data_IF_781215511218
#
_entry.id   IF_781215511218
#
_cell.length_a   1.000
_cell.length_b   1.000
_cell.length_c   1.000
_cell.angle_alpha   90.00
_cell.angle_beta   90.00
_cell.angle_gamma   90.00
#
_symmetry.space_group_name_H-M   'P 1'
#
loop_
_entity.id
_entity.type
_entity.pdbx_description
1 polymer ?
#
# COMPACT_ATOMS: atom_id res chain seq x y z
N UNK A 1 45.22 17.50 -16.97
CA UNK A 1 43.98 16.32 -16.50
C UNK A 1 43.56 16.25 -15.06
N UNK A 2 44.25 16.52 -14.00
CA UNK A 2 43.73 16.51 -12.81
C UNK A 2 42.27 17.40 -12.10
N UNK A 3 41.97 18.33 -13.18
CA UNK A 3 40.80 19.47 -12.49
C UNK A 3 39.51 18.60 -13.45
N UNK A 4 39.58 17.26 -14.70
CA UNK A 4 38.74 16.74 -15.07
C UNK A 4 38.04 15.91 -13.99
N UNK A 5 38.68 15.47 -13.13
CA UNK A 5 38.45 14.15 -11.96
C UNK A 5 37.61 15.04 -11.74
N UNK A 6 37.76 16.03 -10.74
CA UNK A 6 37.23 17.23 -9.75
C UNK A 6 35.45 17.96 -10.46
N UNK A 7 35.76 18.28 -11.70
CA UNK A 7 34.65 18.76 -12.07
C UNK A 7 33.60 17.24 -12.35
N UNK A 8 34.15 15.97 -12.71
CA UNK A 8 32.70 15.09 -12.43
C UNK A 8 32.80 14.36 -11.55
N UNK A 9 33.36 14.36 -10.64
CA UNK A 9 33.00 14.57 -9.22
C UNK A 9 31.98 15.06 -8.48
N UNK A 10 31.90 16.19 -9.01
CA UNK A 10 31.01 17.90 -8.20
C UNK A 10 29.84 17.27 -9.03
N UNK A 11 29.81 17.03 -10.58
CA UNK A 11 28.74 16.68 -11.10
C UNK A 11 27.97 15.97 -10.41
N UNK A 12 28.49 14.90 -10.56
CA UNK A 12 27.89 13.48 -9.59
C UNK A 12 27.28 13.41 -8.26
N UNK A 13 27.40 14.83 -7.49
CA UNK A 13 27.07 14.89 -6.45
C UNK A 13 25.76 15.86 -6.42
N UNK A 14 25.65 16.80 -7.79
CA UNK A 14 24.42 17.26 -8.02
C UNK A 14 23.34 16.77 -8.59
N UNK A 15 23.29 15.37 -8.57
CA UNK A 15 22.17 14.68 -9.22
C UNK A 15 21.02 14.44 -8.54
N UNK A 16 20.19 14.74 -8.57
CA UNK A 16 18.89 14.97 -7.92
C UNK A 16 19.23 13.06 -7.19
N UNK A 17 18.92 12.83 -6.22
CA UNK A 17 18.56 11.33 -5.95
C UNK A 17 17.43 11.33 -5.60
N UNK A 18 16.68 10.85 -6.59
CA UNK A 18 14.89 10.88 -6.67
C UNK A 18 14.69 9.57 -5.33
N UNK A 19 14.38 9.92 -4.87
CA UNK A 19 14.10 9.00 -2.95
C UNK A 19 12.66 8.82 -3.63
N UNK A 20 12.70 7.58 -3.46
CA UNK A 20 11.63 6.49 -4.15
C UNK A 20 10.61 7.06 -3.40
N UNK A 21 9.38 7.09 -4.02
CA UNK A 21 8.10 7.74 -3.53
C UNK A 21 7.40 6.49 -3.54
N UNK A 22 7.79 5.27 -2.76
CA UNK A 22 6.60 4.20 -2.66
C UNK A 22 5.61 4.60 -1.51
N UNK A 23 6.19 5.10 -0.46
CA UNK A 23 5.63 5.48 0.98
C UNK A 23 5.44 6.79 1.47
N UNK A 24 4.86 7.56 0.37
CA UNK A 24 4.76 9.03 0.36
C UNK A 24 3.17 9.45 0.83
N UNK A 25 2.41 8.72 0.43
CA UNK A 25 1.13 9.14 1.26
C UNK A 25 0.14 7.87 1.80
N UNK A 26 0.37 7.94 3.16
CA UNK A 26 -0.78 7.00 4.32
C UNK A 26 -2.02 7.11 4.07
N UNK A 27 -3.26 5.74 4.15
CA UNK A 27 -4.00 6.14 4.84
C UNK A 27 -4.14 5.60 6.39
N UNK A 28 -5.14 6.08 6.96
CA UNK A 28 -5.43 5.61 8.43
C UNK A 28 -6.66 5.95 8.85
N UNK A 29 -7.62 5.55 10.02
CA UNK A 29 -9.04 5.72 9.74
C UNK A 29 -10.02 4.68 9.74
N UNK A 30 -10.83 5.07 10.17
CA UNK A 30 -12.36 3.63 10.23
C UNK A 30 -13.66 4.41 10.00
N UNK A 31 -14.07 3.75 9.43
CA UNK A 31 -15.70 4.28 9.24
C UNK A 31 -16.52 3.81 10.50
N UNK A 32 -15.85 2.34 10.58
CA UNK A 32 -16.69 1.70 11.85
C UNK A 32 -17.32 2.13 13.17
N UNK A 33 -17.02 2.97 13.83
CA UNK A 33 -17.63 3.30 15.44
C UNK A 33 -17.84 4.80 15.70
N UNK A 34 -18.80 5.30 14.46
CA UNK A 34 -19.07 7.02 14.43
C UNK A 34 -20.29 7.11 13.48
N UNK A 35 -21.18 7.82 13.74
CA UNK A 35 -22.17 8.62 13.11
C UNK A 35 -21.77 9.80 12.59
N UNK A 36 -20.73 10.61 13.27
CA UNK A 36 -20.49 11.68 13.23
C UNK A 36 -20.00 12.22 12.33
N UNK A 37 -20.33 13.18 11.46
CA UNK A 37 -20.00 13.35 9.86
C UNK A 37 -18.66 13.50 9.56
N UNK A 38 -17.73 14.06 10.88
CA UNK A 38 -16.49 14.06 10.19
C UNK A 38 -15.46 13.08 10.61
N UNK A 39 -16.26 12.16 10.96
CA UNK A 39 -15.27 10.51 11.04
C UNK A 39 -15.13 9.76 10.41
N UNK A 40 -14.15 9.16 9.83
CA UNK A 40 -13.79 8.80 8.54
C UNK A 40 -12.28 8.12 8.16
N UNK A 41 -12.14 8.21 7.02
CA UNK A 41 -10.81 7.84 6.33
C UNK A 41 -9.77 9.31 6.17
N UNK A 42 -8.71 9.29 6.62
CA UNK A 42 -7.90 10.30 6.42
C UNK A 42 -6.60 10.10 5.70
N UNK A 43 -5.31 10.61 4.91
CA UNK A 43 -4.62 10.83 4.43
C UNK A 43 -2.97 11.35 5.21
N UNK A 44 -1.94 10.80 5.15
CA UNK A 44 -0.97 11.55 5.31
C UNK A 44 -0.11 11.17 4.42
N UNK A 45 -0.13 13.02 4.47
CA UNK A 45 1.15 12.93 2.74
C UNK A 45 2.10 13.97 2.63
N UNK A 46 2.97 13.41 2.40
CA UNK A 46 4.58 13.93 2.43
C UNK A 46 5.08 14.36 1.05
N UNK A 47 4.54 14.62 0.37
CA UNK A 47 5.01 15.28 -1.05
C UNK A 47 5.51 16.27 -0.93
N UNK A 48 5.56 17.39 -0.22
CA UNK A 48 5.34 18.72 -0.08
C UNK A 48 6.59 19.25 0.55
N UNK A 49 6.92 18.09 1.13
CA UNK A 49 8.13 18.45 2.33
C UNK A 49 7.90 18.57 3.79
N UNK A 50 6.64 18.72 3.55
CA UNK A 50 5.79 18.90 5.37
C UNK A 50 4.66 17.49 5.09
N UNK A 51 4.72 17.15 6.22
CA UNK A 51 3.12 16.21 6.36
C UNK A 51 1.98 17.32 6.03
N UNK A 52 1.27 16.49 5.68
CA UNK A 52 0.20 17.41 5.44
C UNK A 52 -0.96 15.83 5.66
N UNK A 53 -2.33 16.85 6.27
CA UNK A 53 -3.22 15.46 7.00
C UNK A 53 -4.66 15.88 5.62
N UNK A 54 -5.06 14.89 4.81
CA UNK A 54 -6.31 15.61 4.26
C UNK A 54 -7.08 13.87 4.53
N UNK A 55 -8.67 14.85 4.53
CA UNK A 55 -9.62 14.30 4.92
C UNK A 55 -10.37 13.56 3.68
N UNK A 56 -10.67 12.13 3.98
CA UNK A 56 -11.34 11.21 2.56
C UNK A 56 -12.24 11.41 2.58
N UNK A 57 -13.34 11.57 3.83
CA UNK A 57 -14.36 10.81 4.48
C UNK A 57 -14.71 9.59 4.87
N UNK A 58 -16.28 9.35 4.93
CA UNK A 58 -16.86 7.92 4.86
C UNK A 58 -16.64 7.08 4.06
N UNK A 59 -15.94 5.70 3.72
CA UNK A 59 -15.30 4.98 3.19
C UNK A 59 -16.34 3.40 3.05
N UNK A 60 -15.98 3.03 1.98
CA UNK A 60 -16.68 1.08 2.25
C UNK A 60 -15.77 0.61 2.37
N UNK A 61 -14.52 1.05 2.66
CA UNK A 61 -13.56 -0.47 3.32
C UNK A 61 -13.11 0.46 4.51
N UNK A 62 -12.35 -0.67 5.10
CA UNK A 62 -11.56 -0.45 6.70
C UNK A 62 -9.91 -0.53 6.36
N UNK A 63 -9.55 0.61 6.77
CA UNK A 63 -7.82 -0.07 7.08
C UNK A 63 -7.66 -0.79 8.43
N UNK A 64 -6.53 -2.26 8.63
CA UNK A 64 -6.68 -2.24 9.72
C UNK A 64 -4.96 -3.05 9.67
N UNK A 65 -4.38 -3.41 10.50
CA UNK A 65 -3.56 -4.13 11.08
C UNK A 65 -2.77 -4.81 9.78
N UNK A 66 -3.69 -5.21 8.97
CA UNK A 66 -2.77 -6.35 7.87
C UNK A 66 -3.41 -5.28 6.50
N UNK A 67 -3.29 -4.06 6.64
CA UNK A 67 -2.92 -3.27 5.65
C UNK A 67 -1.75 -3.19 4.60
N UNK A 68 -1.60 -3.25 3.73
CA UNK A 68 -0.35 -3.01 2.37
C UNK A 68 -0.94 -1.71 1.79
N UNK A 69 -0.08 -0.93 1.58
CA UNK A 69 0.15 0.41 1.04
C UNK A 69 1.06 0.84 -0.14
N UNK A 70 0.73 1.21 -1.44
CA UNK A 70 1.91 1.70 -2.01
C UNK A 70 1.64 2.82 -3.08
N UNK A 71 2.42 4.02 -2.94
CA UNK A 71 2.30 5.06 -4.02
C UNK A 71 3.23 5.06 -5.09
N UNK A 72 2.33 5.75 -6.31
CA UNK A 72 3.36 5.36 -7.45
C UNK A 72 4.50 6.56 -7.37
N UNK A 73 5.93 6.15 -8.08
CA UNK A 73 6.55 6.81 -8.09
C UNK A 73 6.64 8.05 -8.56
N UNK A 74 6.21 8.63 -9.83
CA UNK A 74 5.92 9.46 -10.12
C UNK A 74 5.57 10.71 -9.42
N UNK A 75 4.72 10.20 -9.16
CA UNK A 75 3.58 11.12 -8.14
C UNK A 75 3.49 11.41 -6.61
N UNK A 76 3.81 9.86 -5.98
CA UNK A 76 3.80 10.27 -4.00
C UNK A 76 2.72 9.85 -3.89
N UNK A 77 1.31 9.63 -4.78
CA UNK A 77 0.17 9.71 -4.49
C UNK A 77 -0.15 8.03 -4.43
N UNK A 78 -0.85 7.54 -3.55
CA UNK A 78 -1.54 5.81 -3.43
C UNK A 78 -1.66 5.66 -4.80
N UNK A 79 -1.11 4.51 -5.51
CA UNK A 79 -1.11 3.75 -6.70
C UNK A 79 -2.44 2.52 -6.27
N UNK A 80 -2.05 1.82 -5.33
CA UNK A 80 -2.56 0.63 -4.31
C UNK A 80 -3.00 0.15 -3.35
N UNK A 81 -3.83 -0.18 -2.63
CA UNK A 81 -3.62 -0.67 -1.34
C UNK A 81 -4.44 -2.03 -0.92
N UNK A 82 -4.39 -2.99 -0.07
CA UNK A 82 -5.07 -3.37 0.17
C UNK A 82 -5.30 -3.36 2.01
N UNK A 83 -6.63 -4.06 2.10
CA UNK A 83 -6.84 -4.02 3.64
C UNK A 83 -6.59 -5.67 4.29
N UNK A 84 -6.20 -6.30 3.45
CA UNK A 84 -5.79 -7.80 3.49
C UNK A 84 -7.42 -8.61 2.91
N UNK A 85 -8.42 -8.41 2.97
CA UNK A 85 -9.63 -8.39 2.33
C UNK A 85 -9.72 -8.28 0.52
N UNK A 86 -9.82 -7.22 0.28
CA UNK A 86 -9.39 -6.80 -1.05
C UNK A 86 -8.17 -5.74 -1.36
N UNK A 87 -8.32 -5.67 -2.48
CA UNK A 87 -7.20 -4.92 -3.15
C UNK A 87 -8.09 -3.40 -3.78
N UNK A 88 -7.48 -2.33 -3.50
CA UNK A 88 -8.23 -1.18 -4.16
C UNK A 88 -7.05 -0.69 -4.70
N UNK A 89 -7.64 0.24 -5.90
CA UNK A 89 -7.23 1.21 -6.47
C UNK A 89 -6.73 2.37 -6.52
N UNK A 90 -6.41 3.45 -6.75
CA UNK A 90 -6.08 4.74 -5.84
C UNK A 90 -7.94 5.84 -5.63
N UNK A 91 -8.71 4.90 -6.42
CA UNK A 91 -10.13 6.00 -6.63
C UNK A 91 -10.39 5.06 -5.73
N UNK A 92 -10.27 4.04 -4.55
CA UNK A 92 -10.72 3.66 -3.39
C UNK A 92 -11.99 2.13 -4.03
N UNK A 93 -11.56 2.03 -5.51
CA UNK A 93 -12.54 1.15 -5.68
C UNK A 93 -11.61 -0.26 -5.79
N UNK A 94 -12.12 -1.38 -5.50
CA UNK A 94 -11.86 -2.67 -5.46
C UNK A 94 -11.67 -2.79 -6.46
N UNK A 95 -10.27 -3.64 -7.16
CA UNK A 95 -9.97 -4.01 -8.67
C UNK A 95 -10.00 -5.39 -8.84
N UNK A 96 -9.92 -6.19 -7.75
CA UNK A 96 -10.46 -7.32 -8.01
C UNK A 96 -11.67 -7.86 -7.02
N UNK A 97 -12.40 -7.53 -7.76
CA UNK A 97 -13.88 -8.04 -6.61
C UNK A 97 -14.16 -9.59 -6.09
N UNK A 98 -13.91 -9.83 -4.56
CA UNK A 98 -14.44 -11.06 -4.49
C UNK A 98 -13.39 -12.07 -4.89
N UNK A 99 -12.33 -12.10 -5.03
CA UNK A 99 -11.53 -13.15 -4.95
C UNK A 99 -10.75 -12.57 -3.55
N UNK A 100 -11.29 -13.83 -2.66
CA UNK A 100 -10.37 -13.79 -1.45
C UNK A 100 -9.29 -14.08 -1.74
N UNK A 101 -8.43 -13.18 -1.52
CA UNK A 101 -6.87 -13.01 -1.44
C UNK A 101 -6.28 -14.53 -0.84
N UNK A 102 -6.84 -15.32 0.63
CA UNK A 102 -6.77 -16.29 0.89
C UNK A 102 -8.39 -17.03 1.01
N UNK A 103 -8.19 -18.20 0.59
CA UNK A 103 -9.65 -18.78 1.01
C UNK A 103 -9.39 -19.82 2.06
N UNK A 104 -9.88 -18.77 3.36
CA UNK A 104 -9.80 -19.70 4.63
C UNK A 104 -10.50 -19.31 5.52
N UNK A 105 -10.61 -19.64 6.72
CA UNK A 105 -12.27 -19.28 7.63
C UNK A 105 -12.17 -18.25 8.61
N UNK A 106 -10.62 -17.40 8.04
CA UNK A 106 -10.21 -16.28 9.12
C UNK A 106 -11.12 -14.90 7.95
N UNK A 107 -10.81 -15.54 6.57
CA UNK A 107 -11.30 -14.68 5.59
C UNK A 107 -12.70 -14.10 5.61
N UNK A 108 -13.52 -15.67 5.49
CA UNK A 108 -14.66 -15.77 5.62
C UNK A 108 -15.66 -15.17 6.87
N UNK A 109 -14.82 -15.30 8.02
CA UNK A 109 -15.01 -14.66 9.10
C UNK A 109 -15.11 -12.69 9.51
N UNK A 110 -13.81 -12.52 8.37
CA UNK A 110 -13.42 -10.83 8.90
C UNK A 110 -13.29 -10.37 7.82
N UNK A 111 -13.78 -10.92 6.89
CA UNK A 111 -13.77 -9.77 4.84
C UNK A 111 -15.10 -10.41 4.58
N UNK A 112 -16.13 -9.35 5.50
CA UNK A 112 -16.26 -8.59 4.76
C UNK A 112 -15.57 -6.57 4.90
N UNK A 113 -14.58 -6.89 6.01
CA UNK A 113 -14.00 -5.34 6.25
C UNK A 113 -12.63 -5.54 6.36
N UNK A 114 -11.61 -6.41 7.14
CA UNK A 114 -10.78 -6.47 7.24
C UNK A 114 -9.75 -7.68 7.81
N UNK A 115 -8.63 -8.29 7.46
CA UNK A 115 -8.55 -9.66 7.66
C UNK A 115 -7.98 -9.33 9.01
N UNK A 116 -8.38 -10.39 9.89
CA UNK A 116 -7.59 -10.44 11.26
C UNK A 116 -6.24 -11.27 11.27
N UNK A 117 -5.71 -10.59 10.61
CA UNK A 117 -3.72 -10.80 10.63
C UNK A 117 -3.17 -9.33 11.05
N UNK A 118 -2.07 -9.84 11.77
CA UNK A 118 -0.88 -8.76 11.82
C UNK A 118 0.56 -8.69 10.83
N UNK A 119 0.94 -8.01 10.22
CA UNK A 119 1.45 -8.11 9.33
C UNK A 119 1.76 -9.54 8.11
N UNK A 120 0.46 -9.34 7.26
CA UNK A 120 0.51 -10.84 6.92
C UNK A 120 0.35 -10.16 5.37
N UNK A 121 0.60 -9.17 4.86
CA UNK A 121 0.28 -8.74 3.66
C UNK A 121 1.51 -7.63 3.41
N UNK A 122 2.60 -7.68 2.18
CA UNK A 122 2.75 -6.69 1.66
C UNK A 122 2.97 -6.20 0.21
N UNK A 123 3.04 -5.16 -0.24
CA UNK A 123 2.95 -4.64 -1.80
C UNK A 123 4.55 -4.56 -2.19
N UNK A 124 4.56 -5.40 -3.20
CA UNK A 124 5.57 -4.70 -3.89
C UNK A 124 5.75 -4.95 -5.18
N UNK A 125 6.63 -3.25 -5.78
CA UNK A 125 6.46 -2.89 -7.11
C UNK A 125 7.67 -4.12 -7.99
N UNK A 126 7.33 -4.20 -9.54
CA UNK A 126 8.18 -4.85 -10.18
C UNK A 126 9.21 -3.62 -10.58
N UNK A 127 10.80 -4.59 -10.02
CA UNK A 127 11.56 -4.23 -10.25
C UNK A 127 11.97 -3.62 -12.04
N UNK A 128 11.52 -3.91 -13.10
CA UNK A 128 11.46 -3.89 -14.38
C UNK A 128 10.44 -3.08 -14.90
N UNK A 129 9.15 -3.66 -14.75
CA UNK A 129 7.43 -3.01 -15.18
C UNK A 129 7.07 -2.00 -14.02
N UNK A 130 7.06 -0.63 -13.84
CA UNK A 130 6.70 0.43 -12.45
C UNK A 130 5.63 -0.10 -12.46
N UNK A 131 4.40 -0.51 -13.47
CA UNK A 131 3.03 -0.92 -13.18
C UNK A 131 2.56 -1.91 -13.07
N UNK A 132 3.53 -2.89 -12.66
CA UNK A 132 3.17 -4.21 -12.16
C UNK A 132 3.39 -4.32 -10.71
N UNK A 133 2.82 -4.79 -9.67
CA UNK A 133 3.30 -4.96 -8.39
C UNK A 133 2.51 -6.35 -7.79
N UNK A 134 3.54 -7.11 -7.08
CA UNK A 134 2.92 -8.44 -6.35
C UNK A 134 2.49 -7.99 -5.10
N UNK A 135 1.38 -8.89 -4.36
CA UNK A 135 1.19 -8.55 -3.34
C UNK A 135 1.30 -10.03 -3.06
N UNK A 136 1.94 -10.13 -1.37
CA UNK A 136 1.92 -11.24 -1.14
C UNK A 136 1.21 -11.40 0.17
N UNK A 137 0.49 -12.44 0.27
CA UNK A 137 -0.09 -12.54 1.76
C UNK A 137 0.07 -14.16 2.44
N UNK A 138 0.19 -13.92 3.74
CA UNK A 138 -0.06 -15.03 4.23
C UNK A 138 -1.27 -15.62 4.92
N UNK A 139 -1.10 -16.75 5.15
CA UNK A 139 -2.48 -17.58 5.50
C UNK A 139 -1.87 -17.22 7.64
N UNK A 140 -3.25 -17.53 8.00
CA UNK A 140 -3.15 -17.44 9.71
C UNK A 140 -3.32 -18.86 10.27
N UNK A 141 -2.74 -19.90 9.15
CA UNK A 141 -2.58 -20.98 9.98
C UNK A 141 -1.97 -21.09 10.79
N UNK A 142 -2.61 -21.94 12.38
CA UNK A 142 -1.64 -22.34 13.36
C UNK A 142 -2.01 -23.75 12.71
N UNK A 143 -0.58 -23.82 12.12
CA UNK A 143 0.06 -25.37 12.44
C UNK A 143 1.30 -25.56 12.56
N UNK A 144 1.77 -27.26 12.98
CA UNK A 144 3.61 -27.38 12.87
C UNK A 144 4.04 -27.48 11.70
N UNK A 145 3.14 -26.69 10.60
CA UNK A 145 3.71 -26.99 9.57
C UNK A 145 3.57 -25.71 8.39
N UNK A 146 4.40 -25.25 7.69
CA UNK A 146 5.05 -24.05 7.15
C UNK A 146 4.13 -23.08 6.52
N UNK A 147 3.34 -22.05 7.05
CA UNK A 147 2.91 -21.02 6.23
C UNK A 147 2.85 -21.11 4.96
N UNK A 148 1.22 -21.03 4.40
CA UNK A 148 1.35 -20.92 2.96
C UNK A 148 1.32 -19.07 2.51
N UNK A 149 1.94 -18.83 1.51
CA UNK A 149 1.94 -17.53 1.07
C UNK A 149 2.04 -17.33 -0.21
N UNK A 150 0.61 -16.68 -0.52
CA UNK A 150 -0.02 -16.65 -1.86
C UNK A 150 0.84 -15.29 -2.26
N UNK A 151 0.82 -15.35 -3.43
CA UNK A 151 1.47 -14.44 -4.36
C UNK A 151 0.41 -13.90 -5.67
N UNK A 152 -0.23 -12.92 -5.57
CA UNK A 152 -0.93 -12.28 -6.86
C UNK A 152 -0.12 -11.05 -7.15
N UNK A 153 -0.26 -11.14 -8.80
CA UNK A 153 -0.12 -10.31 -9.67
C UNK A 153 -0.63 -8.86 -9.87
N UNK A 154 -0.48 -7.65 -10.53
CA UNK A 154 -1.59 -6.76 -10.09
C UNK A 154 -0.72 -6.01 -11.03
N UNK A 155 -1.68 -5.47 -12.10
CA UNK A 155 -1.23 -4.32 -13.45
C UNK A 155 -2.17 -3.36 -12.97
N UNK A 156 -1.46 -2.07 -12.80
CA UNK A 156 -2.45 -0.56 -12.84
C UNK A 156 -2.64 -0.67 -14.11
N UNK A 157 -3.65 0.01 -14.71
CA UNK A 157 -4.11 0.33 -15.92
C UNK A 157 -3.80 1.95 -16.08
#
# INVERSE_FOLDING_TARGET
MRGIYLVLALLLITSPLSAQKWDYEWFFGSDRLSNEPDFGMSSLDFNDGEVTVNYIGPTNFDIGPDCSMVADVATGRIALFSNGCNIYDRDQQAIAPQETLLEDWVSETFCPHVYAGYHNNLILPDLVNPQMFYLLQKDNEYSDELQTVSATQLLIH
#
